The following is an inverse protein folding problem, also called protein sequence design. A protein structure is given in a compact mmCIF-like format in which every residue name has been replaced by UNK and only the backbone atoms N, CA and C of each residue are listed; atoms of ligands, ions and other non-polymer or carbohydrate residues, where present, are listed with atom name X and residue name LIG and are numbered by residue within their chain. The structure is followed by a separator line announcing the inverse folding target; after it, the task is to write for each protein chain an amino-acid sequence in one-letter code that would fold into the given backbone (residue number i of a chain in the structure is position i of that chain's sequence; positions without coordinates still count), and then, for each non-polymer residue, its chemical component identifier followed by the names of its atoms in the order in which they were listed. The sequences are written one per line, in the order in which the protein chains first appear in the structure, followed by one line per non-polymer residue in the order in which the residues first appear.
data_IF_219413027810
#
_entry.id   IF_219413027810
#
_cell.length_a   1.000
_cell.length_b   1.000
_cell.length_c   1.000
_cell.angle_alpha   90.00
_cell.angle_beta   90.00
_cell.angle_gamma   90.00
#
_symmetry.space_group_name_H-M   'P 1'
#
loop_
_entity.id
_entity.type
_entity.pdbx_description
1 polymer ?
#
# COMPACT_ATOMS: atom_id res chain seq x y z
N UNK A 1 74.94 24.31 27.46
CA UNK A 1 75.77 24.09 26.19
C UNK A 1 75.03 23.66 24.99
N UNK A 2 75.31 23.45 24.32
CA UNK A 2 74.77 23.00 23.10
C UNK A 2 74.93 21.32 22.44
N UNK A 3 74.31 20.58 22.34
CA UNK A 3 74.51 19.39 21.10
C UNK A 3 73.49 18.49 20.69
N UNK A 4 72.74 18.53 19.81
CA UNK A 4 71.94 18.08 18.69
C UNK A 4 72.06 16.62 18.34
N UNK A 5 70.82 16.58 17.63
CA UNK A 5 69.88 15.52 16.42
C UNK A 5 70.65 13.97 16.46
N UNK A 6 69.82 13.32 16.07
CA UNK A 6 68.49 13.17 14.76
C UNK A 6 68.29 11.61 14.95
N UNK A 7 66.39 11.88 14.27
CA UNK A 7 66.26 10.53 13.47
C UNK A 7 64.64 10.28 14.02
N UNK A 8 63.73 11.28 13.45
CA UNK A 8 62.46 10.31 12.81
C UNK A 8 62.24 9.09 13.44
N UNK A 9 60.91 9.21 13.46
CA UNK A 9 59.51 9.39 12.30
C UNK A 9 58.48 9.57 12.53
N UNK A 10 57.83 10.27 11.85
CA UNK A 10 56.41 11.18 12.07
C UNK A 10 55.38 10.04 11.51
N UNK A 11 53.55 10.72 11.69
CA UNK A 11 53.16 10.80 12.60
C UNK A 11 51.61 10.07 11.62
N UNK A 12 50.62 10.50 12.21
CA UNK A 12 49.95 10.49 13.78
C UNK A 12 48.25 9.87 13.36
N UNK A 13 47.81 9.56 14.55
CA UNK A 13 46.46 10.01 14.38
C UNK A 13 45.66 9.52 15.83
N UNK A 14 45.20 11.14 16.25
CA UNK A 14 44.19 11.13 17.13
C UNK A 14 42.60 9.67 16.85
N UNK A 15 42.29 9.77 18.01
CA UNK A 15 40.76 10.29 18.43
C UNK A 15 40.11 8.90 19.46
N UNK A 16 39.68 9.58 20.59
CA UNK A 16 38.74 8.90 21.21
C UNK A 16 37.91 9.25 21.44
N UNK A 17 36.67 8.73 21.69
CA UNK A 17 35.68 7.91 21.65
C UNK A 17 34.12 8.63 21.17
N UNK A 18 33.30 7.87 20.88
CA UNK A 18 31.88 7.63 21.75
C UNK A 18 30.70 6.57 20.64
N UNK A 19 29.85 6.27 21.56
CA UNK A 19 28.29 5.90 21.01
C UNK A 19 27.66 4.81 20.58
N UNK A 20 27.12 4.22 21.62
CA UNK A 20 26.03 3.83 21.46
C UNK A 20 25.57 2.84 20.43
N UNK A 21 25.50 1.53 20.14
CA UNK A 21 25.13 0.52 19.31
C UNK A 21 23.85 0.87 19.16
N UNK A 22 23.14 1.36 17.88
CA UNK A 22 22.17 1.25 17.18
C UNK A 22 22.03 -0.65 16.83
N UNK A 23 20.97 -0.96 16.88
CA UNK A 23 20.71 -2.10 16.10
C UNK A 23 20.24 -1.36 14.72
N UNK A 24 21.17 -2.25 14.06
CA UNK A 24 21.01 -1.97 12.75
C UNK A 24 20.28 -3.18 12.13
N UNK A 25 19.06 -2.86 11.76
CA UNK A 25 18.52 -4.06 10.99
C UNK A 25 19.19 -3.72 9.99
N UNK A 26 19.47 -4.41 8.61
CA UNK A 26 19.83 -3.90 6.97
C UNK A 26 18.92 -4.31 6.72
N UNK A 27 18.79 -2.88 6.05
CA UNK A 27 18.07 -2.59 4.42
C UNK A 27 17.59 -3.87 3.93
N UNK A 28 16.40 -4.41 3.56
CA UNK A 28 15.83 -5.58 2.85
C UNK A 28 16.99 -5.45 1.38
N UNK A 29 17.03 -6.82 1.20
CA UNK A 29 17.58 -6.86 -0.20
C UNK A 29 17.14 -5.77 -1.78
N UNK A 30 18.01 -5.38 -2.16
CA UNK A 30 17.55 -4.39 -3.54
C UNK A 30 17.51 -6.09 -4.93
N UNK A 31 16.45 -6.67 -5.08
CA UNK A 31 16.45 -7.78 -6.15
C UNK A 31 15.27 -6.62 -6.91
N UNK A 32 15.87 -6.52 -7.98
CA UNK A 32 15.58 -5.98 -9.11
C UNK A 32 13.72 -6.51 -9.03
N UNK A 33 12.61 -5.58 -9.20
CA UNK A 33 11.61 -6.27 -9.21
C UNK A 33 11.31 -6.31 -10.92
N UNK A 34 11.57 -7.70 -11.14
CA UNK A 34 11.23 -7.91 -12.49
C UNK A 34 9.86 -7.76 -12.95
N UNK A 35 9.28 -6.41 -13.03
CA UNK A 35 7.80 -6.22 -14.01
C UNK A 35 7.90 -6.71 -14.96
N UNK A 36 7.10 -8.35 -15.15
CA UNK A 36 6.70 -9.35 -16.05
C UNK A 36 6.24 -8.19 -17.34
N UNK A 37 6.89 -8.53 -18.49
CA UNK A 37 5.74 -8.21 -19.22
C UNK A 37 4.46 -8.17 -19.76
N UNK A 38 3.69 -7.33 -21.00
CA UNK A 38 2.17 -7.59 -20.37
C UNK A 38 1.95 -8.84 -21.06
N UNK A 39 2.34 -9.68 -21.19
CA UNK A 39 2.10 -11.09 -21.11
C UNK A 39 1.62 -12.56 -20.06
N UNK A 40 2.57 -11.96 -18.75
CA UNK A 40 2.53 -12.25 -17.63
C UNK A 40 1.47 -11.57 -16.77
N UNK A 41 0.20 -11.36 -17.66
CA UNK A 41 -0.81 -10.47 -16.55
C UNK A 41 -1.83 -11.20 -16.74
N UNK A 42 -1.65 -12.46 -17.62
CA UNK A 42 -3.24 -13.71 -17.35
C UNK A 42 -2.80 -14.41 -16.24
N UNK A 43 -1.70 -14.37 -15.91
CA UNK A 43 -1.53 -15.82 -14.36
C UNK A 43 -1.00 -15.35 -13.36
N UNK A 44 -1.55 -13.76 -12.56
CA UNK A 44 -1.24 -13.85 -11.23
C UNK A 44 -2.04 -14.63 -10.46
N UNK A 45 -1.30 -16.34 -10.00
CA UNK A 45 -1.85 -16.62 -9.05
C UNK A 45 -1.80 -16.17 -7.72
N UNK A 46 -3.21 -16.02 -7.07
CA UNK A 46 -3.15 -15.79 -5.58
C UNK A 46 -2.34 -16.85 -4.72
N UNK A 47 -0.65 -16.64 -4.14
CA UNK A 47 -0.51 -17.46 -3.30
C UNK A 47 -1.23 -18.34 -2.43
N UNK A 48 -1.65 -19.30 -2.46
CA UNK A 48 -2.03 -20.05 -1.43
C UNK A 48 -3.53 -19.51 -0.45
N UNK A 49 -4.77 -20.12 -0.68
CA UNK A 49 -5.57 -19.55 -0.06
C UNK A 49 -6.94 -20.96 -0.48
N UNK A 50 -6.90 -21.35 0.68
CA UNK A 50 -8.05 -22.75 0.89
C UNK A 50 -9.08 -22.39 0.64
N UNK A 51 -9.52 -23.19 -0.20
CA UNK A 51 -10.82 -22.89 -1.28
C UNK A 51 -12.42 -22.57 -0.13
N UNK A 52 -12.66 -21.73 0.92
CA UNK A 52 -13.27 -21.33 1.22
C UNK A 52 -14.56 -20.45 0.10
N UNK A 53 -15.08 -20.66 -0.12
CA UNK A 53 -16.24 -19.32 -1.21
C UNK A 53 -15.54 -18.64 -1.93
N UNK A 54 -14.36 -18.75 -1.88
CA UNK A 54 -13.56 -17.20 -2.80
C UNK A 54 -13.49 -17.52 -4.19
N UNK A 55 -13.49 -18.68 -4.56
CA UNK A 55 -13.44 -19.08 -6.03
C UNK A 55 -14.73 -19.40 -6.97
N UNK A 56 -16.00 -18.48 -6.60
CA UNK A 56 -16.96 -18.46 -6.96
C UNK A 56 -16.83 -16.95 -7.58
N UNK A 57 -16.34 -15.66 -7.82
CA UNK A 57 -15.93 -14.33 -7.89
C UNK A 57 -14.83 -14.81 -8.75
N UNK A 58 -15.73 -15.02 -10.64
CA UNK A 58 -14.30 -14.64 -11.22
C UNK A 58 -13.95 -13.38 -11.22
N UNK A 59 -12.60 -13.50 -11.38
CA UNK A 59 -11.64 -12.33 -11.62
C UNK A 59 -11.99 -10.76 -12.09
N UNK A 60 -13.36 -10.24 -12.10
CA UNK A 60 -13.82 -9.36 -13.07
C UNK A 60 -13.55 -8.42 -11.92
N UNK A 61 -12.51 -7.24 -12.48
CA UNK A 61 -11.74 -6.32 -11.75
C UNK A 61 -12.86 -4.99 -12.65
N UNK A 62 -12.98 -3.83 -11.69
CA UNK A 62 -14.09 -3.35 -12.03
C UNK A 62 -13.11 -2.46 -13.63
N UNK A 63 -13.87 -2.33 -14.50
CA UNK A 63 -13.48 -1.66 -15.52
C UNK A 63 -13.23 -0.26 -15.81
N UNK A 64 -14.45 0.77 -14.49
CA UNK A 64 -13.99 1.87 -14.70
C UNK A 64 -14.39 2.30 -12.82
N UNK A 65 -14.06 3.43 -12.77
CA UNK A 65 -13.69 3.82 -11.57
C UNK A 65 -15.11 4.16 -10.65
N UNK A 66 -16.19 4.43 -11.69
CA UNK A 66 -17.59 4.38 -11.22
C UNK A 66 -18.41 3.29 -10.81
N UNK A 67 -17.77 1.69 -11.12
CA UNK A 67 -18.31 0.58 -11.20
C UNK A 67 -18.84 0.47 -10.03
N UNK A 68 -19.83 -0.68 -9.29
CA UNK A 68 -19.74 -0.50 -8.10
C UNK A 68 -19.00 -2.17 -8.24
N UNK A 69 -17.82 -2.73 -7.36
CA UNK A 69 -17.05 -4.01 -7.26
C UNK A 69 -17.17 -4.74 -6.27
N UNK A 70 -17.79 -5.88 -5.52
CA UNK A 70 -17.93 -6.60 -4.44
C UNK A 70 -16.67 -7.83 -4.67
N UNK A 71 -15.98 -7.50 -3.54
CA UNK A 71 -14.97 -8.62 -2.81
C UNK A 71 -14.69 -8.73 -1.75
N UNK A 72 -13.94 -9.75 -1.39
CA UNK A 72 -13.32 -9.88 -0.23
C UNK A 72 -12.12 -9.35 -0.28
N UNK A 73 -12.07 -8.49 1.30
CA UNK A 73 -11.06 -8.20 1.68
C UNK A 73 -10.43 -8.61 3.20
N UNK A 74 -9.09 -8.63 3.11
CA UNK A 74 -8.70 -9.02 4.51
C UNK A 74 -8.47 -8.07 5.30
N UNK A 75 -8.46 -7.78 7.00
CA UNK A 75 -7.91 -6.69 7.48
C UNK A 75 -5.98 -6.97 7.00
N UNK A 76 -5.31 -5.38 6.78
CA UNK A 76 -4.44 -5.25 6.41
C UNK A 76 -4.08 -5.47 4.34
N UNK A 77 -5.61 -5.47 3.98
CA UNK A 77 -5.25 -5.41 2.46
C UNK A 77 -5.28 -3.95 1.62
N UNK A 78 -4.67 -3.81 1.52
CA UNK A 78 -4.01 -2.20 0.90
C UNK A 78 -5.67 -2.10 -0.37
N UNK A 79 -5.98 -0.42 0.03
CA UNK A 79 -7.19 -0.36 -1.12
C UNK A 79 -7.20 0.85 -1.46
N UNK A 80 -7.94 1.76 -2.63
CA UNK A 80 -8.56 2.99 -3.25
C UNK A 80 -9.56 3.36 -2.60
N UNK A 81 -9.84 4.51 -2.01
CA UNK A 81 -10.17 5.49 -1.04
C UNK A 81 -10.98 6.33 -1.60
N UNK A 82 -12.16 6.60 -2.37
CA UNK A 82 -12.91 7.81 -2.72
C UNK A 82 -12.82 8.68 -1.99
N UNK A 83 -12.29 9.47 -1.46
CA UNK A 83 -12.21 10.79 -0.45
C UNK A 83 -12.93 11.56 -0.74
N UNK A 84 -13.83 12.47 0.13
CA UNK A 84 -14.09 14.19 0.13
C UNK A 84 -14.22 14.19 1.56
N UNK A 85 -13.89 15.69 1.47
CA UNK A 85 -14.09 16.22 2.47
C UNK A 85 -14.59 17.92 2.59
N UNK A 86 -15.59 18.04 3.44
CA UNK A 86 -15.55 19.23 3.50
C UNK A 86 -14.36 20.45 3.48
N UNK A 87 -13.19 19.90 3.79
CA UNK A 87 -12.29 21.11 3.46
C UNK A 87 -11.36 20.91 1.83
N UNK A 88 -12.12 19.96 1.35
CA UNK A 88 -11.69 19.88 -0.20
C UNK A 88 -12.92 18.90 -0.70
N UNK A 89 -13.85 19.77 -1.48
CA UNK A 89 -15.02 19.34 -2.16
C UNK A 89 -14.36 18.67 -3.33
N UNK A 90 -13.74 18.70 -3.53
CA UNK A 90 -13.29 17.59 -5.20
C UNK A 90 -13.14 16.15 -4.79
N UNK A 91 -13.84 14.72 -4.80
CA UNK A 91 -13.39 13.59 -4.45
C UNK A 91 -11.88 13.45 -4.92
N UNK A 92 -11.10 12.55 -4.50
CA UNK A 92 -9.77 12.39 -4.79
C UNK A 92 -9.59 11.10 -4.02
N UNK A 93 -9.40 10.07 -5.10
CA UNK A 93 -8.70 8.65 -4.89
C UNK A 93 -7.64 8.68 -3.59
N UNK A 94 -7.79 7.85 -2.75
CA UNK A 94 -6.51 7.69 -1.88
C UNK A 94 -6.04 6.55 -1.67
N UNK A 95 -4.97 6.29 -1.38
CA UNK A 95 -4.59 4.75 -0.89
C UNK A 95 -4.55 4.98 1.21
N UNK A 96 -5.33 3.67 0.96
CA UNK A 96 -5.44 3.34 2.21
C UNK A 96 -5.35 1.77 2.84
N UNK A 97 -5.90 1.08 3.49
CA UNK A 97 -5.55 0.04 3.80
C UNK A 97 -7.29 -0.75 4.78
N UNK A 98 -7.45 -1.60 4.72
CA UNK A 98 -8.38 -2.72 5.51
C UNK A 98 -7.99 -2.84 6.75
N UNK A 99 -9.02 -1.73 7.71
CA UNK A 99 -8.37 -2.60 8.90
C UNK A 99 -9.38 -3.70 9.78
N UNK A 100 -10.69 -3.73 8.99
CA UNK A 100 -11.12 -5.10 9.54
C UNK A 100 -12.87 -4.76 8.88
N UNK A 101 -13.19 -6.44 8.88
CA UNK A 101 -14.54 -6.83 8.26
C UNK A 101 -15.61 -6.00 9.81
N UNK A 102 -16.74 -5.20 9.25
CA UNK A 102 -17.46 -4.29 9.63
C UNK A 102 -19.01 -5.30 10.08
N UNK A 103 -19.87 -5.01 8.98
CA UNK A 103 -21.06 -6.07 8.75
C UNK A 103 -21.11 -6.44 7.29
N UNK A 104 -22.13 -7.90 7.41
CA UNK A 104 -22.83 -8.16 5.85
C UNK A 104 -24.19 -7.40 6.01
N UNK A 105 -24.19 -7.04 4.70
CA UNK A 105 -25.37 -6.53 4.57
C UNK A 105 -26.51 -8.09 3.38
N UNK A 106 -27.22 -8.26 3.80
CA UNK A 106 -28.07 -9.38 2.72
C UNK A 106 -28.88 -8.41 1.93
N UNK A 107 -29.09 -8.40 0.48
CA UNK A 107 -30.16 -7.72 0.02
C UNK A 107 -30.61 -8.24 -1.21
N UNK A 108 -31.72 -8.11 -1.66
CA UNK A 108 -32.10 -8.74 -3.07
C UNK A 108 -31.32 -9.17 -4.04
N UNK A 109 -29.95 -8.15 -3.90
CA UNK A 109 -29.01 -8.38 -5.33
C UNK A 109 -27.85 -8.92 -4.76
N UNK A 110 -27.88 -9.75 -3.38
CA UNK A 110 -26.92 -10.30 -2.67
C UNK A 110 -26.30 -10.08 -1.91
N UNK A 111 -25.51 -10.92 -1.18
CA UNK A 111 -24.35 -10.48 -0.19
C UNK A 111 -23.48 -9.52 -0.25
N UNK A 112 -23.00 -8.34 0.90
CA UNK A 112 -22.60 -7.21 0.50
C UNK A 112 -21.81 -7.42 1.69
N UNK A 113 -20.28 -7.23 1.84
CA UNK A 113 -19.91 -6.82 3.00
C UNK A 113 -19.29 -5.60 2.85
N UNK A 114 -18.90 -5.01 4.33
CA UNK A 114 -18.29 -3.47 4.73
C UNK A 114 -17.42 -3.73 5.43
N UNK A 115 -16.48 -2.55 5.01
CA UNK A 115 -15.17 -2.98 5.47
C UNK A 115 -14.88 -1.26 6.23
N UNK A 116 -14.16 -1.72 7.73
CA UNK A 116 -13.46 -0.54 8.19
C UNK A 116 -12.34 -0.08 7.68
N UNK A 117 -11.92 1.21 6.79
CA UNK A 117 -10.68 1.60 6.29
C UNK A 117 -10.31 2.29 6.71
N UNK A 118 -8.94 2.88 6.36
CA UNK A 118 -8.06 4.10 7.47
C UNK A 118 -7.22 3.93 6.16
N UNK A 119 -7.21 5.19 5.88
CA UNK A 119 -6.11 6.84 4.66
C UNK A 119 -6.26 7.80 5.59
N UNK A 120 -5.46 7.97 4.79
CA UNK A 120 -4.92 9.92 5.32
C UNK A 120 -4.88 11.04 4.94
N UNK A 121 -5.72 12.32 5.58
CA UNK A 121 -5.96 13.17 4.66
C UNK A 121 -5.40 14.25 5.12
N UNK A 122 -3.94 15.44 4.66
CA UNK A 122 -3.61 16.52 5.10
C UNK A 122 -3.08 15.76 6.98
N UNK A 123 -2.38 14.86 7.01
CA UNK A 123 -1.90 13.95 8.12
C UNK A 123 -2.71 13.95 8.86
N UNK A 124 -4.29 13.82 9.17
CA UNK A 124 -4.93 13.29 9.53
C UNK A 124 -5.33 11.80 9.26
N UNK A 125 -5.53 11.04 10.64
CA UNK A 125 -6.19 9.73 9.94
C UNK A 125 -7.27 9.80 10.12
N UNK A 126 -7.88 9.35 8.92
CA UNK A 126 -9.29 9.26 8.81
C UNK A 126 -9.95 7.87 8.63
N UNK A 127 -11.00 7.30 9.53
CA UNK A 127 -10.94 5.69 9.31
C UNK A 127 -12.86 6.32 8.96
N UNK A 128 -13.28 5.06 8.38
CA UNK A 128 -14.75 5.54 7.52
C UNK A 128 -15.09 3.97 7.52
N UNK A 129 -16.76 3.82 7.40
CA UNK A 129 -16.72 2.15 6.84
C UNK A 129 -17.66 2.53 5.58
N UNK A 130 -17.16 1.68 4.57
CA UNK A 130 -17.57 1.01 3.05
C UNK A 130 -18.01 0.04 2.30
N UNK A 131 -18.96 -0.13 1.87
CA UNK A 131 -20.02 -1.14 1.54
C UNK A 131 -19.28 -1.77 -0.47
N UNK A 132 -18.22 -1.86 -0.52
CA UNK A 132 -17.97 -2.27 -1.74
C UNK A 132 -18.73 -2.90 -2.85
N UNK A 133 -19.49 -2.76 -3.55
CA UNK A 133 -20.75 -2.97 -4.93
C UNK A 133 -21.83 -2.77 -3.75
N UNK A 134 -21.91 -2.02 -3.54
CA UNK A 134 -23.43 -1.34 -3.25
C UNK A 134 -22.67 0.65 -3.57
N UNK A 135 -21.86 0.69 -2.97
CA UNK A 135 -21.17 2.21 -3.34
C UNK A 135 -19.81 2.70 -3.44
N UNK A 136 -19.57 2.76 -4.50
CA UNK A 136 -18.23 2.73 -6.12
C UNK A 136 -17.07 3.47 -5.15
N UNK A 137 -17.26 3.97 -3.71
CA UNK A 137 -15.59 4.57 -3.36
C UNK A 137 -14.91 3.72 -2.93
N UNK A 138 -14.82 2.32 -3.05
CA UNK A 138 -13.41 1.64 -2.48
C UNK A 138 -13.32 0.57 -3.41
N UNK A 139 -12.09 0.71 -3.91
CA UNK A 139 -11.48 -0.43 -4.54
C UNK A 139 -10.24 -0.91 -3.91
N UNK A 140 -10.19 -2.33 -4.71
CA UNK A 140 -9.20 -3.10 -4.36
C UNK A 140 -7.54 -2.37 -4.80
N UNK A 141 -6.75 -1.93 -4.29
CA UNK A 141 -5.03 -2.00 -4.76
C UNK A 141 -4.90 -3.21 -6.00
N UNK A 142 -5.34 -3.28 -7.00
CA UNK A 142 -4.77 -3.90 -8.25
C UNK A 142 -4.26 -3.09 -9.36
N UNK A 143 -3.45 -3.70 -10.07
CA UNK A 143 -2.62 -3.12 -11.39
C UNK A 143 -3.86 -2.52 -12.23
N UNK A 144 -5.16 -3.25 -12.34
CA UNK A 144 -5.84 -2.47 -13.14
C UNK A 144 -6.39 -1.52 -12.81
N UNK A 145 -7.01 -1.70 -11.37
CA UNK A 145 -7.35 -0.07 -10.50
C UNK A 145 -6.47 1.10 -10.73
N UNK A 146 -4.67 0.55 -10.35
CA UNK A 146 -3.92 1.58 -10.43
C UNK A 146 -3.67 2.17 -11.83
N UNK A 147 -3.84 1.96 -13.14
CA UNK A 147 -4.38 2.17 -14.62
C UNK A 147 -5.17 3.08 -14.25
N UNK A 148 -6.83 2.80 -14.42
CA UNK A 148 -7.87 3.51 -13.85
C UNK A 148 -7.86 4.46 -13.43
N UNK A 149 -6.84 5.02 -12.26
CA UNK A 149 -7.08 5.86 -11.72
C UNK A 149 -5.81 7.01 -12.46
N UNK A 150 -4.65 6.63 -12.94
CA UNK A 150 -3.72 6.56 -13.76
C UNK A 150 -4.02 7.35 -15.13
N UNK A 151 -5.04 7.09 -15.49
CA UNK A 151 -6.10 7.42 -16.71
C UNK A 151 -6.64 8.62 -16.08
N UNK A 152 -7.44 8.58 -14.93
CA UNK A 152 -8.15 9.48 -14.56
C UNK A 152 -7.14 10.77 -13.88
N UNK A 153 -5.97 10.86 -14.12
CA UNK A 153 -5.03 11.79 -13.69
C UNK A 153 -5.00 12.02 -12.16
N UNK A 154 -5.35 10.62 -11.58
CA UNK A 154 -5.01 10.65 -9.80
C UNK A 154 -3.24 9.89 -9.50
N UNK A 155 -3.14 10.30 -8.87
CA UNK A 155 -1.20 9.86 -8.20
C UNK A 155 -2.11 8.90 -7.81
N UNK A 156 -1.48 7.28 -8.91
CA UNK A 156 -1.20 6.15 -8.01
C UNK A 156 0.21 5.74 -7.74
N UNK A 157 -0.18 5.69 -6.64
CA UNK A 157 1.10 5.67 -5.89
C UNK A 157 1.85 4.02 -6.81
N UNK A 158 2.95 4.02 -6.58
CA UNK A 158 4.01 2.83 -6.74
C UNK A 158 3.57 1.63 -6.19
#
# INVERSE_FOLDING_TARGET
MKLRNSKETNPPKFMAPSSRERSETPPPPEEPYNWGTADDMRNWVCPEVNPHMIDTLRDVHPHTLEETFHWYARPGTPVWVLSSSKKRPIPTWRQGYVVSEHKTHFTPKGIFRSYSVQYIIGGETVKTVLCPGLEPELKPDTPQVRQLLREAGYPAAP
#
